data_IF_180083731442
#
_entry.id   IF_180083731442
#
_cell.length_a   1.000
_cell.length_b   1.000
_cell.length_c   1.000
_cell.angle_alpha   90.00
_cell.angle_beta   90.00
_cell.angle_gamma   90.00
#
_symmetry.space_group_name_H-M   'P 1'
#
loop_
_entity.id
_entity.type
_entity.pdbx_description
1 polymer ?
#
# COMPACT_ATOMS: atom_id res chain seq x y z
N UNK A 1 9.48 -12.68 2.17
CA UNK A 1 8.30 -12.98 3.12
C UNK A 1 7.25 -13.89 2.32
N UNK A 2 7.78 -15.27 3.02
CA UNK A 2 6.23 -16.14 2.61
C UNK A 2 4.64 -15.78 2.67
N UNK A 3 4.06 -14.81 3.19
CA UNK A 3 3.07 -14.49 3.73
C UNK A 3 1.77 -14.00 2.84
N UNK A 4 2.32 -14.07 1.55
CA UNK A 4 1.51 -13.49 0.74
C UNK A 4 1.45 -11.92 0.72
N UNK A 5 0.34 -11.17 0.43
CA UNK A 5 -0.15 -9.70 0.22
C UNK A 5 0.42 -9.01 -0.44
N UNK A 6 0.20 -7.67 -0.54
CA UNK A 6 1.13 -6.32 -1.28
C UNK A 6 1.29 -5.66 -0.07
N UNK A 7 3.11 -5.65 -0.63
CA UNK A 7 3.55 -4.09 -0.21
C UNK A 7 3.71 -2.72 -1.41
N UNK A 8 2.26 -1.70 -0.32
CA UNK A 8 1.96 -0.33 -1.21
C UNK A 8 2.63 0.51 -0.96
N UNK A 9 3.15 1.19 -1.73
CA UNK A 9 3.80 2.81 -1.72
C UNK A 9 2.73 3.75 -2.22
N UNK A 10 2.24 4.29 -1.30
CA UNK A 10 1.20 5.91 -1.70
C UNK A 10 1.71 6.99 -0.83
N UNK A 11 0.92 7.90 -1.27
CA UNK A 11 0.52 8.81 -1.07
C UNK A 11 0.85 9.41 0.41
N UNK A 12 2.08 9.48 1.63
CA UNK A 12 2.12 10.19 2.72
C UNK A 12 0.81 10.61 3.55
N UNK A 13 0.37 11.27 2.62
CA UNK A 13 -0.60 11.91 3.23
C UNK A 13 -2.59 11.39 3.10
N UNK A 14 -2.26 10.32 2.73
CA UNK A 14 -3.48 9.57 1.90
C UNK A 14 -2.86 7.82 3.52
N UNK A 15 -1.73 8.15 4.05
CA UNK A 15 -1.44 6.83 4.96
C UNK A 15 -2.83 6.66 5.33
N UNK A 16 -2.88 7.48 6.97
CA UNK A 16 -4.05 7.52 7.62
C UNK A 16 -5.29 6.73 7.48
N UNK A 17 -6.00 7.41 5.91
CA UNK A 17 -6.99 6.81 5.89
C UNK A 17 -6.67 5.50 5.19
N UNK A 18 -5.81 5.24 4.63
CA UNK A 18 -5.78 3.43 3.84
C UNK A 18 -5.46 2.76 4.69
N UNK A 19 -4.85 3.39 6.38
CA UNK A 19 -5.10 2.02 7.22
C UNK A 19 -6.34 2.11 8.12
N UNK A 20 -7.12 2.92 7.86
CA UNK A 20 -8.08 2.60 8.37
C UNK A 20 -9.20 1.57 7.59
N UNK A 21 -8.99 1.21 6.30
CA UNK A 21 -9.75 0.18 5.52
C UNK A 21 -8.96 -1.07 5.78
N UNK A 22 -10.61 -2.07 5.54
CA UNK A 22 -10.21 -3.57 6.39
C UNK A 22 -8.44 -4.08 6.00
N UNK A 23 -7.79 -4.59 6.52
CA UNK A 23 -6.86 -5.78 5.84
C UNK A 23 -5.67 -4.83 5.32
N UNK A 24 -5.80 -3.59 5.68
CA UNK A 24 -4.72 -2.48 5.61
C UNK A 24 -3.60 -2.34 6.65
N UNK A 25 -2.73 -2.66 7.14
CA UNK A 25 -1.71 -2.76 8.06
C UNK A 25 -0.43 -1.52 7.64
N UNK A 26 0.04 -1.11 8.90
CA UNK A 26 1.28 -0.23 8.65
C UNK A 26 2.19 -1.03 8.31
N UNK A 27 2.95 -0.28 7.72
CA UNK A 27 4.70 -1.47 6.96
C UNK A 27 5.57 -0.77 8.12
N UNK A 28 6.16 -1.98 8.71
CA UNK A 28 7.70 -1.19 9.79
C UNK A 28 8.63 -2.21 8.99
N UNK A 29 9.65 -1.06 8.90
CA UNK A 29 11.22 -1.42 8.77
C UNK A 29 12.16 -1.50 10.09
N UNK A 30 12.89 -2.40 10.74
CA UNK A 30 13.16 -2.32 11.50
C UNK A 30 13.13 -1.53 12.98
N UNK A 31 11.53 -1.42 13.11
CA UNK A 31 10.77 -1.03 14.18
C UNK A 31 10.20 0.24 14.16
N UNK A 32 10.50 1.07 13.05
CA UNK A 32 9.93 1.61 12.52
C UNK A 32 9.12 1.91 11.42
N UNK A 33 8.07 2.68 11.61
CA UNK A 33 6.55 2.59 10.49
C UNK A 33 6.92 3.47 9.48
N UNK A 34 6.81 3.09 8.44
CA UNK A 34 7.58 4.24 7.61
C UNK A 34 5.89 4.74 6.27
N UNK A 35 6.38 6.01 6.58
CA UNK A 35 5.27 6.90 5.84
C UNK A 35 5.21 6.68 4.80
N UNK A 36 3.58 6.35 4.13
CA UNK A 36 3.85 6.05 2.55
C UNK A 36 3.87 5.10 1.92
N UNK A 37 3.92 3.87 3.39
CA UNK A 37 4.27 2.84 3.41
C UNK A 37 3.15 1.90 3.89
N UNK A 38 2.39 0.93 3.20
CA UNK A 38 1.44 -0.31 3.90
C UNK A 38 1.84 -1.64 3.28
N UNK A 39 0.79 -2.38 4.48
CA UNK A 39 1.09 -3.46 4.26
C UNK A 39 -0.76 -4.00 3.89
N UNK A 40 -0.98 -4.75 2.58
CA UNK A 40 -2.40 -5.63 2.62
C UNK A 40 -2.42 -6.37 2.64
N UNK A 41 -3.40 -7.51 3.91
CA UNK A 41 -3.32 -9.04 3.79
C UNK A 41 -3.84 -9.42 2.40
N UNK A 42 -3.76 -11.01 2.37
CA UNK A 42 -4.09 -11.62 1.12
C UNK A 42 -5.68 -11.60 1.20
N UNK A 43 -6.19 -11.48 2.73
CA UNK A 43 -7.66 -11.42 2.45
C UNK A 43 -8.33 -9.80 1.35
N UNK A 44 -7.46 -8.88 1.26
CA UNK A 44 -8.00 -7.75 0.94
C UNK A 44 -7.69 -7.77 -0.24
N UNK A 45 -7.34 -8.94 -0.75
CA UNK A 45 -6.82 -9.13 -2.45
C UNK A 45 -7.27 -10.09 -3.28
N UNK A 46 -8.76 -10.43 -2.47
CA UNK A 46 -9.20 -12.20 -3.20
C UNK A 46 -9.98 -11.86 -4.38
N UNK A 47 -9.95 -10.67 -4.76
CA UNK A 47 -10.94 -10.44 -5.95
C UNK A 47 -10.14 -9.54 -6.92
N UNK A 48 -10.38 -9.52 -8.55
CA UNK A 48 -9.44 -8.82 -8.46
C UNK A 48 -10.14 -7.33 -8.65
N UNK A 49 -11.12 -7.03 -8.05
CA UNK A 49 -11.63 -5.80 -8.23
C UNK A 49 -10.79 -4.91 -7.01
N UNK A 50 -10.65 -5.82 -5.71
CA UNK A 50 -10.13 -5.75 -4.52
C UNK A 50 -8.10 -5.26 -4.79
N UNK A 51 -7.93 -5.71 -5.86
CA UNK A 51 -6.36 -5.95 -6.09
C UNK A 51 -6.20 -4.31 -6.89
N UNK A 52 -7.18 -4.23 -7.96
CA UNK A 52 -7.31 -3.00 -9.25
C UNK A 52 -7.48 -1.97 -8.12
N UNK A 53 -8.31 -1.71 -6.83
CA UNK A 53 -8.12 -0.32 -6.53
C UNK A 53 -6.83 -0.15 -5.63
N UNK A 54 -6.23 -1.22 -5.12
CA UNK A 54 -4.90 -0.91 -4.51
C UNK A 54 -3.49 -0.82 -5.32
N UNK A 55 -3.67 -1.21 -6.41
CA UNK A 55 -3.05 -0.98 -7.53
C UNK A 55 -3.24 0.24 -8.68
N UNK A 56 -4.21 0.95 -8.44
CA UNK A 56 -4.54 2.14 -8.96
C UNK A 56 -4.41 3.17 -8.18
N UNK A 57 -3.93 2.70 -6.82
CA UNK A 57 -3.33 4.32 -6.06
C UNK A 57 -1.87 4.15 -6.17
N UNK A 58 -1.31 2.82 -5.94
CA UNK A 58 0.06 2.78 -6.29
C UNK A 58 0.86 3.11 -7.44
N UNK A 59 0.02 3.26 -8.65
CA UNK A 59 0.47 3.85 -9.98
C UNK A 59 0.40 4.90 -9.47
N UNK A 60 -1.20 5.41 -9.68
CA UNK A 60 -1.43 7.19 -9.22
C UNK A 60 -0.36 8.15 -8.13
N UNK A 61 0.42 7.33 -7.70
CA UNK A 61 1.18 7.83 -6.51
C UNK A 61 3.07 7.70 -7.41
N UNK A 62 3.04 6.92 -7.67
CA UNK A 62 4.15 6.24 -8.36
C UNK A 62 3.94 7.33 -10.00
N UNK A 63 3.07 7.61 -10.43
CA UNK A 63 3.09 8.98 -11.43
C UNK A 63 2.98 10.25 -11.40
N UNK A 64 3.00 10.73 -9.76
CA UNK A 64 2.94 12.00 -9.53
C UNK A 64 4.45 12.29 -8.89
N UNK A 65 5.57 11.22 -8.93
CA UNK A 65 7.01 11.24 -8.80
C UNK A 65 7.75 11.63 -10.08
N UNK A 66 8.71 12.59 -9.85
CA UNK A 66 9.53 12.81 -10.50
C UNK A 66 10.00 11.71 -11.58
N UNK A 67 10.28 11.85 -12.77
CA UNK A 67 10.56 10.87 -13.65
C UNK A 67 12.21 10.29 -13.07
N UNK A 68 11.99 9.19 -13.63
CA UNK A 68 13.81 8.35 -12.91
C UNK A 68 14.55 8.93 -13.94
N UNK A 69 15.68 9.31 -13.29
CA UNK A 69 16.94 10.06 -13.90
C UNK A 69 17.52 8.92 -14.98
#
# INVERSE_FOLDING_TARGET
>A
SGQGGLLLRCDPVETDALLRKPYAGPFQMRGRVMDGWLRVDPEGLRTKRQLERWVARGVAYARSLPPKR
#
